data_IF_126943243948
#
_entry.id   IF_126943243948
#
_cell.length_a   1.000
_cell.length_b   1.000
_cell.length_c   1.000
_cell.angle_alpha   90.00
_cell.angle_beta   90.00
_cell.angle_gamma   90.00
#
_symmetry.space_group_name_H-M   'P 1'
#
loop_
_entity.id
_entity.type
_entity.pdbx_description
1 polymer ?
#
# COMPACT_ATOMS: atom_id res chain seq x y z
N UNK A 1 17.01 10.57 -9.46
CA UNK A 1 16.36 9.73 -8.57
C UNK A 1 15.95 10.29 -7.42
N UNK A 2 14.68 10.00 -6.57
CA UNK A 2 13.76 10.44 -5.61
C UNK A 2 14.65 10.38 -4.90
N UNK A 3 14.74 12.19 -4.53
CA UNK A 3 16.08 11.96 -3.02
C UNK A 3 15.18 11.78 -1.81
N UNK A 4 16.18 11.61 -1.16
CA UNK A 4 15.88 11.12 0.42
C UNK A 4 15.06 12.01 1.08
N UNK A 5 15.30 13.43 1.31
CA UNK A 5 13.94 13.69 0.85
C UNK A 5 12.89 14.17 0.80
N UNK A 6 12.22 13.25 -0.45
CA UNK A 6 10.56 13.78 -0.85
C UNK A 6 10.41 12.23 -0.27
N UNK A 7 11.34 11.55 -0.04
CA UNK A 7 10.83 9.83 0.53
C UNK A 7 10.38 9.65 2.13
N UNK A 8 11.09 10.77 2.80
CA UNK A 8 10.73 11.01 3.82
C UNK A 8 9.38 11.00 4.73
N UNK A 9 8.75 12.13 4.11
CA UNK A 9 7.62 12.87 4.35
C UNK A 9 6.29 11.44 4.17
N UNK A 10 6.41 10.84 2.56
CA UNK A 10 5.60 10.36 2.19
C UNK A 10 5.43 8.66 3.28
N UNK A 11 6.99 8.37 3.89
CA UNK A 11 6.66 7.13 4.64
C UNK A 11 6.89 7.57 6.30
N UNK A 12 6.58 8.79 6.45
CA UNK A 12 6.12 9.32 7.75
C UNK A 12 4.41 9.24 7.24
N UNK A 13 4.18 9.42 6.60
CA UNK A 13 2.80 9.61 6.42
C UNK A 13 2.03 8.41 6.79
N UNK A 14 2.41 7.06 6.01
CA UNK A 14 1.40 6.20 5.19
C UNK A 14 2.41 5.41 6.46
N UNK A 15 3.34 4.88 7.28
CA UNK A 15 3.68 4.03 8.68
C UNK A 15 2.96 4.20 9.47
N UNK A 16 2.42 4.80 9.68
CA UNK A 16 1.42 5.68 10.98
C UNK A 16 0.39 4.74 11.00
N UNK A 17 -0.32 4.93 9.61
CA UNK A 17 -1.95 3.98 9.62
C UNK A 17 -1.67 2.71 8.87
N UNK A 18 -0.46 1.86 8.72
CA UNK A 18 -0.45 0.56 8.36
C UNK A 18 -0.33 0.21 10.20
N UNK A 19 0.45 0.77 10.73
CA UNK A 19 1.14 0.00 12.35
C UNK A 19 -0.25 0.26 12.66
N UNK A 20 -1.18 0.97 13.14
CA UNK A 20 -2.55 1.03 13.73
C UNK A 20 -3.33 -0.38 13.49
N UNK A 21 -3.06 -0.71 12.17
CA UNK A 21 -4.01 -1.67 11.11
C UNK A 21 -3.35 -3.40 12.25
N UNK A 22 -2.24 -3.38 12.19
CA UNK A 22 -1.53 -4.30 12.41
C UNK A 22 -1.76 -4.33 13.77
N UNK A 23 -1.38 -3.56 15.03
CA UNK A 23 -1.81 -3.49 16.68
C UNK A 23 -2.49 -3.84 16.46
N UNK A 24 -3.88 -3.36 15.88
CA UNK A 24 -5.36 -3.89 16.28
C UNK A 24 -5.55 -5.39 15.53
N UNK A 25 -4.62 -6.03 14.75
CA UNK A 25 -5.16 -7.07 14.52
C UNK A 25 -4.26 -8.07 15.67
N UNK A 26 -3.21 -8.08 15.90
CA UNK A 26 -2.51 -8.32 16.98
C UNK A 26 -3.36 -7.97 18.38
N UNK A 27 -3.94 -7.35 18.35
CA UNK A 27 -4.79 -7.07 20.00
C UNK A 27 -6.05 -8.21 20.36
N UNK A 28 -6.45 -8.47 18.84
CA UNK A 28 -7.75 -9.11 18.43
C UNK A 28 -7.72 -10.90 18.59
N UNK A 29 -5.73 -11.15 18.82
CA UNK A 29 -5.63 -12.67 18.99
C UNK A 29 -6.13 -13.39 20.29
N UNK A 30 -6.46 -14.13 20.52
CA UNK A 30 -7.15 -14.50 21.43
C UNK A 30 -5.57 -15.21 22.32
N UNK A 31 -5.21 -14.85 23.59
CA UNK A 31 -4.32 -14.99 24.57
C UNK A 31 -3.80 -16.31 24.77
N UNK A 32 -5.45 -17.00 24.65
CA UNK A 32 -4.91 -18.49 25.17
C UNK A 32 -4.37 -19.33 24.51
N UNK A 33 -3.62 -19.01 22.78
CA UNK A 33 -2.60 -19.33 21.76
C UNK A 33 -1.26 -19.12 22.44
N UNK A 34 -1.24 -18.14 22.83
CA UNK A 34 -0.12 -17.53 23.52
C UNK A 34 0.58 -18.56 24.60
N UNK A 35 -0.67 -18.60 25.71
CA UNK A 35 -0.40 -19.62 27.18
C UNK A 35 -0.41 -20.85 26.46
N UNK A 36 -1.03 -21.59 25.83
CA UNK A 36 -0.57 -22.80 25.27
C UNK A 36 0.91 -23.22 24.81
N UNK A 37 1.33 -22.49 23.98
CA UNK A 37 2.52 -21.99 23.74
C UNK A 37 3.51 -22.09 24.55
N UNK A 38 3.27 -21.49 25.66
CA UNK A 38 4.12 -21.37 26.97
C UNK A 38 4.75 -22.63 27.30
N UNK A 39 3.55 -23.44 27.58
CA UNK A 39 3.35 -24.42 28.43
C UNK A 39 4.29 -25.64 27.39
N UNK A 40 3.83 -25.55 26.45
CA UNK A 40 4.37 -26.18 25.49
C UNK A 40 6.10 -25.81 25.04
N UNK A 41 6.60 -24.92 25.83
CA UNK A 41 8.16 -24.21 26.06
C UNK A 41 8.25 -23.30 24.29
N UNK A 42 7.50 -23.53 23.83
CA UNK A 42 7.44 -22.41 23.05
C UNK A 42 8.04 -20.78 23.21
N UNK A 43 9.30 -20.50 22.72
CA UNK A 43 10.67 -19.47 22.66
C UNK A 43 9.41 -18.11 22.13
N UNK A 44 9.77 -17.01 22.31
CA UNK A 44 8.90 -15.56 21.28
C UNK A 44 8.99 -15.77 19.89
N UNK A 45 10.21 -15.94 19.69
CA UNK A 45 10.41 -16.05 17.95
C UNK A 45 9.34 -17.19 17.37
N UNK A 46 9.60 -18.41 17.83
CA UNK A 46 8.34 -19.66 17.96
C UNK A 46 6.64 -19.30 17.64
N UNK A 47 6.36 -18.00 18.57
CA UNK A 47 5.26 -17.98 18.87
C UNK A 47 5.09 -16.74 18.23
N UNK A 48 5.80 -16.16 17.34
CA UNK A 48 4.96 -15.33 16.46
C UNK A 48 5.06 -15.64 14.86
N UNK A 49 6.31 -16.99 14.18
CA UNK A 49 6.14 -17.80 13.22
C UNK A 49 5.43 -18.67 13.22
N UNK A 50 4.50 -19.28 14.35
CA UNK A 50 3.82 -20.51 14.26
C UNK A 50 2.07 -19.69 14.86
N UNK A 51 2.25 -18.74 15.48
CA UNK A 51 0.74 -17.83 16.02
C UNK A 51 0.64 -17.09 15.62
N UNK A 52 1.41 -15.77 15.42
CA UNK A 52 1.13 -14.10 15.37
C UNK A 52 1.26 -14.20 13.73
N UNK A 53 2.06 -14.00 12.85
CA UNK A 53 2.13 -14.89 11.40
C UNK A 53 1.18 -15.12 10.73
N UNK A 54 0.73 -16.74 11.00
CA UNK A 54 -0.85 -16.72 10.61
C UNK A 54 -1.65 -16.52 10.55
N UNK A 55 -2.08 -16.56 12.03
CA UNK A 55 -3.16 -15.10 12.80
C UNK A 55 -3.47 -13.86 11.47
N UNK A 56 -2.19 -13.23 11.58
CA UNK A 56 -2.49 -12.05 10.73
C UNK A 56 -2.36 -12.21 9.39
N UNK A 57 -2.37 -13.58 8.63
CA UNK A 57 -2.09 -13.42 7.15
C UNK A 57 -3.52 -13.00 6.07
N UNK A 58 -4.33 -12.78 6.45
CA UNK A 58 -5.08 -12.15 5.71
C UNK A 58 -5.43 -10.38 6.22
N UNK A 59 -4.89 -10.04 7.00
CA UNK A 59 -4.90 -8.42 7.20
C UNK A 59 -3.53 -8.45 6.40
N UNK A 60 -2.16 -9.03 6.59
CA UNK A 60 -1.12 -8.50 5.40
C UNK A 60 -1.42 -8.89 4.26
N UNK A 61 -2.82 -9.77 3.93
CA UNK A 61 -2.73 -10.33 2.72
C UNK A 61 -3.80 -8.91 1.74
N UNK A 62 -4.69 -8.31 2.63
CA UNK A 62 -5.44 -7.66 2.36
C UNK A 62 -4.75 -5.88 1.91
N UNK A 63 -3.83 -5.51 3.06
CA UNK A 63 -2.82 -4.27 3.12
C UNK A 63 -1.95 -4.92 1.59
N UNK A 64 -1.50 -6.05 1.80
CA UNK A 64 -0.36 -6.06 -0.01
C UNK A 64 -1.36 -5.63 -0.92
N UNK A 65 -2.47 -6.36 -1.34
CA UNK A 65 -3.51 -5.82 -2.41
C UNK A 65 -3.77 -4.77 -2.47
N UNK A 66 -3.86 -3.79 -1.02
CA UNK A 66 -4.42 -2.40 -1.20
C UNK A 66 -3.19 -1.63 -1.85
N UNK A 67 -1.91 -1.72 -0.92
CA UNK A 67 -1.05 -0.91 -1.63
C UNK A 67 -0.68 -1.35 -3.59
N UNK A 68 -0.66 -2.65 -3.73
CA UNK A 68 -0.36 -2.75 -4.98
C UNK A 68 -1.64 -1.91 -6.05
N UNK A 69 -2.47 -1.93 -5.19
CA UNK A 69 -4.02 -0.91 -6.18
C UNK A 69 -3.84 0.15 -6.33
N UNK A 70 -2.90 1.19 -5.37
CA UNK A 70 -2.32 1.89 -4.99
C UNK A 70 -1.05 2.68 -5.66
N UNK A 71 -0.76 1.55 -6.14
CA UNK A 71 0.39 2.02 -6.79
C UNK A 71 0.84 2.67 -7.68
N UNK A 72 0.00 3.03 -8.64
CA UNK A 72 -0.43 4.12 -9.49
C UNK A 72 -0.69 5.39 -9.69
N UNK A 73 -1.89 5.22 -8.37
CA UNK A 73 -1.82 6.53 -7.71
C UNK A 73 -0.87 7.39 -6.70
N UNK A 74 -0.47 8.41 -6.83
CA UNK A 74 0.82 8.95 -5.84
C UNK A 74 -0.39 10.33 -5.31
N UNK A 75 0.38 10.64 -4.21
CA UNK A 75 -0.69 11.48 -3.23
C UNK A 75 -0.28 12.86 -3.79
N UNK A 76 -1.53 13.46 -4.88
CA UNK A 76 -1.32 14.55 -5.48
C UNK A 76 -0.87 15.97 -4.92
N UNK A 77 -2.05 15.74 -4.07
CA UNK A 77 -1.65 17.58 -2.79
C UNK A 77 -0.36 17.32 -2.51
N UNK A 78 0.37 16.22 -2.07
CA UNK A 78 2.08 16.36 -1.60
C UNK A 78 2.58 16.40 -2.52
N UNK A 79 2.50 16.01 -3.92
CA UNK A 79 3.50 16.11 -5.32
C UNK A 79 3.63 17.23 -5.17
N UNK A 80 2.54 18.42 -5.50
CA UNK A 80 2.19 19.30 -5.85
C UNK A 80 2.60 20.32 -5.06
N UNK A 81 3.05 20.02 -3.22
CA UNK A 81 3.58 21.17 -2.67
C UNK A 81 4.73 21.05 -2.41
N UNK A 82 5.52 19.90 -2.73
CA UNK A 82 6.98 19.59 -2.64
C UNK A 82 7.79 20.06 -4.66
N UNK A 83 6.51 19.42 -5.27
CA UNK A 83 7.05 20.17 -6.46
C UNK A 83 6.96 21.52 -6.65
N UNK A 84 8.42 21.86 -7.60
CA UNK A 84 8.71 23.60 -7.73
C UNK A 84 9.28 23.24 -9.14
N UNK A 85 9.84 24.54 -10.17
CA UNK A 85 10.82 24.45 -11.21
C UNK A 85 11.99 23.56 -11.41
N UNK A 86 12.47 23.68 -10.28
CA UNK A 86 13.76 23.17 -10.54
C UNK A 86 14.13 21.39 -10.20
N UNK A 87 12.84 21.13 -9.42
CA UNK A 87 12.50 18.90 -9.20
C UNK A 87 11.65 18.61 -10.11
N UNK A 88 10.93 19.42 -11.00
CA UNK A 88 9.91 19.38 -11.70
C UNK A 88 9.80 18.32 -12.42
N UNK A 89 10.65 18.45 -13.17
CA UNK A 89 11.41 16.79 -13.90
C UNK A 89 11.42 15.57 -13.71
N UNK A 90 11.90 15.33 -12.47
CA UNK A 90 12.28 14.30 -11.09
C UNK A 90 11.22 13.95 -10.64
N UNK A 91 10.39 14.90 -10.10
CA UNK A 91 9.61 14.77 -9.01
C UNK A 91 8.16 14.38 -9.79
N UNK A 92 7.69 14.65 -11.52
CA UNK A 92 6.70 14.48 -11.68
C UNK A 92 6.21 13.16 -11.95
N UNK A 93 5.10 12.55 -11.40
CA UNK A 93 4.36 11.43 -11.19
C UNK A 93 3.01 11.54 -12.22
N UNK A 94 2.50 10.91 -12.88
CA UNK A 94 1.65 10.46 -13.51
C UNK A 94 0.04 11.27 -13.21
N UNK A 95 -0.30 11.10 -11.46
CA UNK A 95 -1.17 12.08 -11.41
C UNK A 95 -1.38 13.72 -11.31
N UNK A 96 0.02 13.75 -11.35
CA UNK A 96 0.49 15.68 -11.12
C UNK A 96 1.16 16.08 -12.56
N UNK A 97 1.07 15.20 -13.88
CA UNK A 97 1.05 15.02 -14.99
C UNK A 97 -0.48 15.25 -15.46
N UNK A 98 -1.36 14.27 -15.21
CA UNK A 98 -2.26 14.53 -15.54
C UNK A 98 -3.31 16.10 -15.11
N UNK A 99 -3.19 16.17 -13.81
CA UNK A 99 -3.23 17.28 -13.40
C UNK A 99 -2.77 18.48 -14.08
N UNK A 100 -1.44 18.53 -14.57
CA UNK A 100 -1.23 19.69 -15.49
C UNK A 100 -1.36 19.78 -17.03
N UNK A 101 -1.80 18.58 -17.66
CA UNK A 101 -2.37 18.56 -18.44
C UNK A 101 -3.67 18.96 -18.87
N UNK A 102 -4.51 18.63 -17.82
CA UNK A 102 -5.80 18.82 -17.82
C UNK A 102 -6.08 19.99 -17.42
N UNK A 103 -5.80 20.98 -15.87
CA UNK A 103 -6.25 22.17 -15.47
C UNK A 103 -4.95 23.35 -15.71
N UNK A 104 -3.96 22.83 -16.11
CA UNK A 104 -2.88 24.04 -16.53
C UNK A 104 -2.89 24.14 -18.29
N UNK A 105 -3.06 23.03 -18.92
CA UNK A 105 -3.10 23.47 -20.56
C UNK A 105 -4.27 23.35 -20.99
N UNK A 106 -5.50 22.65 -20.31
CA UNK A 106 -6.62 22.98 -20.88
C UNK A 106 -7.08 21.29 -21.45
N UNK A 107 -6.16 20.57 -21.62
CA UNK A 107 -6.18 18.98 -22.33
C UNK A 107 -7.00 18.75 -21.67
N UNK A 108 -8.67 18.57 -21.54
CA UNK A 108 -9.39 17.58 -20.80
C UNK A 108 -9.24 16.16 -21.48
N UNK A 109 -9.76 16.39 -22.53
CA UNK A 109 -9.37 15.32 -23.34
C UNK A 109 -8.42 14.23 -23.05
N UNK A 110 -7.24 14.83 -23.25
CA UNK A 110 -5.93 13.91 -23.30
C UNK A 110 -6.09 13.20 -21.75
N UNK A 111 -5.68 14.40 -20.80
CA UNK A 111 -6.35 14.05 -19.12
C UNK A 111 -6.94 13.05 -18.44
N UNK A 112 -8.14 13.12 -19.39
CA UNK A 112 -9.11 12.32 -18.88
C UNK A 112 -8.72 10.37 -19.63
N UNK A 113 -8.41 10.63 -20.90
CA UNK A 113 -7.58 9.00 -21.42
C UNK A 113 -6.68 8.88 -20.90
N UNK A 114 -5.65 9.56 -20.15
CA UNK A 114 -4.68 9.10 -19.70
C UNK A 114 -4.69 8.12 -18.09
N UNK A 115 -6.24 9.04 -17.23
CA UNK A 115 -6.71 8.70 -16.30
C UNK A 115 -7.63 7.30 -16.34
N UNK A 116 -7.80 7.09 -17.69
CA UNK A 116 -8.66 6.04 -17.91
C UNK A 116 -7.92 4.74 -18.48
N UNK A 117 -6.77 4.90 -18.91
CA UNK A 117 -5.93 3.88 -18.91
C UNK A 117 -4.80 3.67 -17.83
N UNK A 118 -4.79 4.36 -16.88
CA UNK A 118 -4.32 4.51 -15.81
C UNK A 118 -5.44 3.13 -14.44
N UNK A 119 -6.29 3.62 -14.32
CA UNK A 119 -7.75 2.89 -13.84
C UNK A 119 -7.69 1.77 -14.31
N UNK A 120 -7.81 1.24 -15.91
CA UNK A 120 -7.62 0.01 -16.17
C UNK A 120 -6.47 -0.80 -16.26
N UNK A 121 -5.18 -0.25 -15.78
CA UNK A 121 -3.61 -1.12 -15.20
C UNK A 121 -4.11 -1.29 -13.99
N UNK A 122 -4.35 -0.08 -13.11
CA UNK A 122 -4.81 -0.61 -11.38
C UNK A 122 -5.51 -1.39 -11.40
N UNK A 123 -6.47 -2.02 -12.09
CA UNK A 123 -7.52 -2.90 -11.95
C UNK A 123 -6.99 -4.34 -12.69
N UNK A 124 -6.14 -4.17 -13.16
CA UNK A 124 -5.65 -5.22 -14.14
C UNK A 124 -4.24 -5.78 -12.88
N UNK A 125 -3.52 -4.90 -12.47
CA UNK A 125 -2.65 -5.03 -11.20
C UNK A 125 -3.55 -5.94 -9.87
N UNK A 126 -4.60 -5.09 -9.36
CA UNK A 126 -5.66 -5.51 -8.20
C UNK A 126 -5.94 -6.92 -8.53
N UNK A 127 -6.76 -7.27 -9.56
CA UNK A 127 -7.26 -8.85 -9.70
C UNK A 127 -5.38 -9.76 -9.78
N UNK A 128 -4.72 -9.34 -10.27
CA UNK A 128 -3.41 -9.77 -10.19
C UNK A 128 -2.91 -10.24 -8.66
N UNK A 129 -2.90 -8.98 -8.18
CA UNK A 129 -2.36 -9.33 -6.80
C UNK A 129 -3.37 -10.26 -6.01
N UNK A 130 -4.88 -10.13 -6.46
CA UNK A 130 -6.09 -10.99 -5.14
C UNK A 130 -5.35 -12.31 -6.11
N UNK A 131 -5.23 -12.72 -7.17
CA UNK A 131 -4.79 -14.08 -7.25
C UNK A 131 -3.38 -14.88 -6.78
N UNK A 132 -2.70 -13.94 -6.60
CA UNK A 132 -1.13 -14.40 -6.50
C UNK A 132 -1.49 -14.70 -4.56
N UNK A 133 -2.40 -13.48 -4.04
CA UNK A 133 -2.41 -13.85 -2.64
C UNK A 133 -3.98 -14.94 -2.16
N UNK A 134 -4.45 -14.91 -2.95
CA UNK A 134 -5.34 -16.11 -3.02
C UNK A 134 -4.85 -17.65 -2.70
N UNK A 135 -3.80 -17.56 -3.95
CA UNK A 135 -3.32 -19.05 -3.50
C UNK A 135 -2.14 -19.13 -2.57
N UNK A 136 -1.79 -17.91 -1.91
CA UNK A 136 -1.43 -18.24 -0.65
C UNK A 136 -1.76 -18.32 0.57
N UNK A 137 -3.12 -17.55 0.47
CA UNK A 137 -4.34 -17.59 1.49
C UNK A 137 -5.22 -19.17 1.66
N UNK A 138 -5.13 -20.05 0.65
CA UNK A 138 -5.95 -20.95 0.44
C UNK A 138 -7.27 -20.20 0.05
N UNK A 139 -7.47 -19.11 0.00
CA UNK A 139 -9.21 -18.42 -0.48
C UNK A 139 -8.84 -16.92 -0.92
N UNK A 140 -9.33 -16.24 -2.05
CA UNK A 140 -9.61 -15.57 -2.40
C UNK A 140 -10.07 -14.41 -1.29
N UNK A 141 -9.61 -13.04 -1.88
CA UNK A 141 -10.11 -12.00 -0.74
C UNK A 141 -11.28 -10.98 -0.92
N UNK A 142 -11.40 -11.22 -2.34
CA UNK A 142 -12.34 -10.94 -3.25
C UNK A 142 -13.21 -11.46 -4.06
#
# INVERSE_FOLDING_TARGET
GLSLHDALPISWKEAGWGTVLYLATMAGIDPTYYEAARIDGAGRLRQITSITLPLMKTIISLNFILTISGLLKSNLDQTLVLMNSQNQAKAEVIDSYVYRMGMTQGDFSYATAVGLGVSVVSVILLVTANKITGKINEESVL
#
